data_IF_636291963745
#
_entry.id   IF_636291963745
#
_cell.length_a   1.000
_cell.length_b   1.000
_cell.length_c   1.000
_cell.angle_alpha   90.00
_cell.angle_beta   90.00
_cell.angle_gamma   90.00
#
_symmetry.space_group_name_H-M   'P 1'
#
loop_
_entity.id
_entity.type
_entity.pdbx_description
1 polymer ?
#
# COMPACT_ATOMS: atom_id res chain seq x y z
N UNK A 1 -4.81 -3.12 -13.28
CA UNK A 1 -3.70 -4.23 -12.86
C UNK A 1 -4.56 -5.25 -11.65
N UNK A 2 -4.98 -6.12 -12.26
CA UNK A 2 -5.76 -7.59 -10.66
C UNK A 2 -4.80 -8.56 -11.26
N UNK A 3 -4.57 -8.86 -9.68
CA UNK A 3 -3.44 -10.52 -9.95
C UNK A 3 -4.69 -11.68 -9.55
N UNK A 4 -4.43 -12.90 -10.62
CA UNK A 4 -5.42 -13.88 -10.77
C UNK A 4 -6.90 -13.81 -11.67
N UNK A 5 -6.88 -12.99 -12.21
CA UNK A 5 -8.51 -12.54 -12.69
C UNK A 5 -9.73 -12.33 -11.76
N UNK A 6 -9.46 -12.06 -10.20
CA UNK A 6 -10.38 -12.73 -9.36
C UNK A 6 -11.22 -11.25 -9.17
N UNK A 7 -10.30 -10.31 -9.37
CA UNK A 7 -10.67 -8.81 -9.17
C UNK A 7 -12.01 -8.42 -10.42
N UNK A 8 -12.96 -8.23 -10.39
CA UNK A 8 -13.81 -7.69 -11.32
C UNK A 8 -14.12 -6.08 -10.77
N UNK A 9 -14.37 -5.72 -12.04
CA UNK A 9 -14.68 -4.03 -11.89
C UNK A 9 -15.71 -3.18 -10.92
N UNK A 10 -16.74 -4.30 -10.76
CA UNK A 10 -17.76 -4.07 -9.58
C UNK A 10 -16.74 -4.36 -8.40
N UNK A 11 -16.03 -5.00 -7.98
CA UNK A 11 -15.42 -5.17 -6.83
C UNK A 11 -14.63 -4.03 -6.61
N UNK A 12 -13.72 -3.56 -7.77
CA UNK A 12 -12.57 -2.75 -7.43
C UNK A 12 -13.34 -1.38 -7.56
N UNK A 13 -14.78 -1.13 -7.82
CA UNK A 13 -15.37 -0.06 -7.35
C UNK A 13 -15.91 0.19 -6.24
N UNK A 14 -16.21 -1.19 -5.81
CA UNK A 14 -16.31 -1.28 -4.43
C UNK A 14 -15.60 -0.90 -3.37
N UNK A 15 -14.33 -1.17 -3.85
CA UNK A 15 -13.25 -0.14 -2.62
C UNK A 15 -12.58 0.69 -2.39
N UNK A 16 -13.02 1.55 -4.03
CA UNK A 16 -13.06 3.06 -4.09
C UNK A 16 -13.97 3.48 -3.06
N UNK A 17 -15.19 3.23 -3.07
CA UNK A 17 -16.66 3.84 -2.40
C UNK A 17 -15.91 3.84 -0.61
N UNK A 18 -15.37 2.33 -0.34
CA UNK A 18 -14.99 2.00 1.13
C UNK A 18 -13.95 3.02 1.73
N UNK A 19 -13.31 3.37 0.65
CA UNK A 19 -11.49 4.45 0.55
C UNK A 19 -12.53 5.56 0.90
N UNK A 20 -13.04 6.11 0.02
CA UNK A 20 -14.18 7.42 0.45
C UNK A 20 -14.92 7.68 1.29
N UNK A 21 -15.16 6.33 1.82
CA UNK A 21 -16.18 6.33 2.78
C UNK A 21 -15.01 6.80 4.46
N UNK A 22 -13.99 6.04 4.44
CA UNK A 22 -13.10 6.08 5.57
C UNK A 22 -12.18 7.61 5.48
N UNK A 23 -12.48 7.82 4.42
CA UNK A 23 -11.29 9.33 4.18
C UNK A 23 -12.35 10.47 4.66
N UNK A 24 -13.38 9.88 5.04
CA UNK A 24 -14.78 10.98 5.82
C UNK A 24 -14.45 10.66 7.69
N UNK A 25 -13.40 10.34 7.99
CA UNK A 25 -12.66 10.35 9.24
C UNK A 25 -14.25 10.11 9.93
N UNK A 26 -14.97 9.62 9.85
CA UNK A 26 -16.29 9.29 10.90
C UNK A 26 -16.21 7.86 11.63
N UNK A 27 -15.10 6.91 11.54
CA UNK A 27 -14.65 6.01 12.59
C UNK A 27 -12.59 5.59 12.46
N UNK A 28 -12.29 5.65 13.43
CA UNK A 28 -11.17 5.26 13.26
C UNK A 28 -10.33 4.50 12.12
N UNK A 29 -9.48 4.34 11.74
CA UNK A 29 -8.80 3.28 10.59
C UNK A 29 -7.42 3.99 10.30
N UNK A 30 -7.00 2.67 9.26
CA UNK A 30 -5.69 2.84 8.85
C UNK A 30 -5.42 2.29 7.07
N UNK A 31 -4.50 2.93 6.42
CA UNK A 31 -4.00 2.15 5.03
C UNK A 31 -2.70 1.18 5.78
N UNK A 32 -2.47 0.29 4.99
CA UNK A 32 -1.32 -0.41 5.26
C UNK A 32 -1.24 -1.10 3.64
N UNK A 33 0.24 -1.04 3.45
CA UNK A 33 0.56 -1.42 1.87
C UNK A 33 1.76 -2.39 2.66
N UNK A 34 1.81 -3.44 2.39
CA UNK A 34 3.48 -4.28 2.34
C UNK A 34 4.26 -4.40 1.11
N UNK A 35 5.42 -4.24 1.41
CA UNK A 35 6.36 -3.34 0.33
C UNK A 35 7.11 -4.55 0.03
N UNK A 36 7.18 -5.46 -1.66
CA UNK A 36 7.27 -6.27 -1.93
C UNK A 36 8.02 -5.47 -3.36
N UNK A 37 9.38 -6.19 -3.58
CA UNK A 37 10.72 -5.26 -4.05
C UNK A 37 10.10 -5.71 -5.83
N UNK A 38 8.82 -6.70 -5.73
CA UNK A 38 8.78 -7.63 -7.62
C UNK A 38 7.67 -6.82 -7.64
N UNK A 39 6.52 -6.22 -6.81
CA UNK A 39 5.35 -5.36 -7.12
C UNK A 39 5.34 -4.12 -7.11
N UNK A 40 6.39 -3.55 -5.94
CA UNK A 40 6.04 -2.13 -5.70
C UNK A 40 7.60 -1.32 -6.27
N UNK A 41 7.21 -0.84 -7.05
CA UNK A 41 8.24 0.71 -7.65
C UNK A 41 7.94 1.76 -6.54
N UNK A 42 8.77 3.43 -6.44
CA UNK A 42 8.35 4.27 -6.00
C UNK A 42 7.11 4.76 -6.33
N UNK A 43 7.03 4.96 -7.46
CA UNK A 43 5.84 5.48 -8.22
C UNK A 43 4.72 4.87 -7.89
N UNK A 44 4.59 3.45 -7.64
CA UNK A 44 3.44 2.92 -7.09
C UNK A 44 2.77 3.26 -5.60
N UNK A 45 3.88 3.39 -4.83
CA UNK A 45 3.50 4.00 -3.63
C UNK A 45 3.15 5.68 -3.41
N UNK A 46 3.86 6.24 -4.36
CA UNK A 46 2.98 7.27 -5.01
C UNK A 46 1.82 7.60 -4.93
N UNK A 47 1.47 6.89 -6.20
CA UNK A 47 0.06 6.81 -7.09
C UNK A 47 -1.17 6.58 -5.29
N UNK A 48 -0.68 5.52 -4.80
CA UNK A 48 -1.38 5.17 -3.75
C UNK A 48 -1.78 6.29 -2.93
N UNK A 49 -0.11 6.57 -2.68
CA UNK A 49 -0.74 7.93 -1.36
C UNK A 49 -0.98 8.95 -2.01
N UNK A 50 -1.57 9.20 -3.29
CA UNK A 50 -2.49 10.62 -3.89
C UNK A 50 -3.94 9.93 -3.67
N UNK A 51 -4.26 8.75 -4.06
CA UNK A 51 -5.54 8.34 -4.12
C UNK A 51 -5.98 8.28 -2.45
N UNK A 52 -4.99 7.80 -1.70
CA UNK A 52 -5.36 8.12 -0.10
C UNK A 52 -5.32 9.25 0.34
N UNK A 53 -4.92 10.21 -0.03
CA UNK A 53 -4.38 11.66 0.27
C UNK A 53 -5.59 12.85 1.40
N UNK A 54 -4.28 12.96 2.69
CA UNK A 54 -5.37 13.18 3.76
C UNK A 54 -5.81 12.03 4.84
N UNK A 55 -5.74 10.58 4.36
CA UNK A 55 -5.98 9.67 5.65
C UNK A 55 -4.33 9.68 6.43
N UNK A 56 -4.62 9.53 7.45
CA UNK A 56 -3.88 9.33 8.70
C UNK A 56 -5.04 7.88 9.60
N UNK A 57 -4.02 7.01 9.59
CA UNK A 57 -2.65 6.97 9.05
C UNK A 57 -2.27 5.91 7.96
N UNK A 58 -0.90 6.03 8.07
CA UNK A 58 -0.57 5.46 6.17
C UNK A 58 0.67 4.07 6.56
N UNK A 59 0.65 3.65 7.10
CA UNK A 59 1.41 2.20 7.32
C UNK A 59 2.12 1.48 5.60
N UNK A 60 3.25 1.68 5.27
CA UNK A 60 4.25 1.11 4.86
C UNK A 60 5.19 -0.04 5.62
N UNK A 61 5.03 -1.02 5.22
CA UNK A 61 5.30 -2.66 6.30
C UNK A 61 6.31 -2.65 5.03
N UNK A 62 7.95 -3.40 5.29
CA UNK A 62 8.40 -3.87 4.64
C UNK A 62 8.54 -5.67 4.71
N UNK A 63 8.68 -6.38 3.99
CA UNK A 63 8.36 -7.65 3.57
C UNK A 63 9.81 -8.00 4.92
N UNK A 64 8.98 -9.67 5.45
CA UNK A 64 9.86 -9.94 6.24
C UNK A 64 10.21 -11.16 5.04
N UNK A 65 11.40 -11.70 5.30
CA UNK A 65 12.27 -12.51 4.63
C UNK A 65 11.93 -14.11 5.42
N UNK A 66 11.42 -15.09 4.71
CA UNK A 66 10.96 -16.47 5.30
C UNK A 66 9.79 -16.48 5.66
N UNK A 67 8.85 -15.24 5.05
CA UNK A 67 7.55 -16.14 4.94
C UNK A 67 7.57 -16.50 4.20
N UNK A 68 6.68 -18.07 4.88
CA UNK A 68 5.93 -18.92 3.73
C UNK A 68 4.75 -18.31 3.20
N UNK A 69 4.75 -18.46 1.79
CA UNK A 69 3.95 -18.39 0.62
C UNK A 69 3.22 -19.63 -0.11
N UNK A 70 1.93 -18.87 -0.56
CA UNK A 70 0.96 -19.72 -1.27
C UNK A 70 1.73 -19.62 -2.44
N UNK A 71 2.37 -21.23 -2.54
CA UNK A 71 2.98 -21.30 -4.10
C UNK A 71 4.49 -21.67 -3.84
N UNK A 72 5.11 -21.40 -3.02
CA UNK A 72 6.33 -21.76 -2.26
C UNK A 72 7.21 -20.87 -3.24
N UNK A 73 6.91 -19.67 -3.82
CA UNK A 73 7.74 -18.41 -4.35
C UNK A 73 8.25 -17.69 -3.17
N UNK A 74 9.34 -17.37 -3.44
CA UNK A 74 10.30 -16.57 -2.54
C UNK A 74 10.19 -15.26 -3.22
N UNK A 75 9.77 -13.60 -2.21
CA UNK A 75 9.41 -12.73 -2.80
C UNK A 75 10.88 -11.80 -1.69
N UNK A 76 11.22 -10.57 -2.20
CA UNK A 76 12.28 -10.07 -1.72
C UNK A 76 11.84 -8.35 -1.30
N UNK A 77 12.47 -8.19 0.14
CA UNK A 77 12.04 -6.78 0.59
C UNK A 77 12.57 -5.71 -0.20
N UNK A 78 12.14 -4.68 -0.39
CA UNK A 78 12.37 -3.40 -0.61
C UNK A 78 14.03 -3.33 0.23
N UNK A 79 14.68 -2.62 -0.55
CA UNK A 79 16.04 -1.90 0.28
C UNK A 79 15.91 -0.75 0.68
N UNK A 80 16.97 -0.65 2.26
CA UNK A 80 16.20 0.85 3.07
C UNK A 80 16.51 2.04 2.00
N UNK A 81 17.26 2.02 0.98
CA UNK A 81 17.49 3.35 0.11
C UNK A 81 16.28 3.60 -0.37
N UNK A 82 15.50 2.63 -1.26
CA UNK A 82 14.58 2.50 -1.79
C UNK A 82 13.49 2.58 -1.23
N UNK A 83 13.03 1.73 0.20
CA UNK A 83 12.00 2.54 1.72
C UNK A 83 12.33 3.97 2.27
N UNK A 84 13.62 4.75 2.19
CA UNK A 84 13.15 5.93 2.69
C UNK A 84 12.98 6.85 1.62
N UNK A 85 13.10 6.69 0.19
CA UNK A 85 12.41 7.51 -0.97
C UNK A 85 10.91 7.71 -0.90
N UNK A 86 10.68 5.93 -0.92
CA UNK A 86 9.54 5.90 -0.89
C UNK A 86 8.49 6.65 0.14
N UNK A 87 9.13 6.39 1.43
CA UNK A 87 8.40 7.61 2.19
C UNK A 87 8.22 9.07 2.39
N UNK A 88 9.27 9.14 1.79
CA UNK A 88 9.64 10.52 1.64
C UNK A 88 8.75 11.46 0.59
N UNK A 89 8.59 10.33 -0.32
CA UNK A 89 7.83 11.10 -1.53
C UNK A 89 6.29 11.13 -0.84
N UNK A 90 5.92 9.86 -0.67
CA UNK A 90 4.69 9.58 0.30
C UNK A 90 4.17 10.74 0.95
N UNK A 91 5.14 10.89 1.89
CA UNK A 91 5.30 11.74 2.83
C UNK A 91 4.55 13.20 2.72
N UNK A 92 4.38 13.64 1.36
CA UNK A 92 4.05 14.71 1.11
C UNK A 92 2.50 14.72 0.38
N UNK A 93 1.37 13.93 0.44
CA UNK A 93 0.50 13.41 0.52
C UNK A 93 0.02 12.53 1.54
N UNK A 94 0.13 11.74 2.62
CA UNK A 94 -0.75 11.15 3.80
C UNK A 94 0.69 11.51 5.06
N UNK A 95 -0.01 10.80 6.00
CA UNK A 95 1.46 10.77 7.75
C UNK A 95 1.46 9.28 7.12
N UNK A 96 2.73 9.41 6.88
CA UNK A 96 2.87 7.48 6.51
C UNK A 96 3.81 7.20 8.16
N UNK A 97 3.43 6.22 8.06
CA UNK A 97 4.20 5.38 9.16
C UNK A 97 5.14 4.21 8.99
N UNK A 98 6.72 4.28 9.67
CA UNK A 98 6.97 3.10 9.29
C UNK A 98 6.77 1.79 10.06
N UNK A 99 6.33 0.54 9.62
CA UNK A 99 6.33 -0.45 10.50
C UNK A 99 7.18 -1.39 10.05
#
# INVERSE_FOLDING_TARGET
MTVGNVLTEEMFENIKKSIELLLKDIVPYGFRTTLVKEFHGIDDVVEIAKAIKGARPYYLQNLEIGVETIGKERFTPVDRETLEEMIKRASKFVKVMKR
#
